data_IF_107496077023
#
_entry.id   IF_107496077023
#
_cell.length_a   1.000
_cell.length_b   1.000
_cell.length_c   1.000
_cell.angle_alpha   90.00
_cell.angle_beta   90.00
_cell.angle_gamma   90.00
#
_symmetry.space_group_name_H-M   'P 1'
#
loop_
_entity.id
_entity.type
_entity.pdbx_description
1 polymer ?
#
# COMPACT_ATOMS: atom_id res chain seq x y z
N UNK A 1 7.20 6.81 10.25
CA UNK A 1 7.84 5.29 10.24
C UNK A 1 7.68 4.63 11.18
N UNK A 2 6.85 2.97 10.98
CA UNK A 2 6.21 2.30 11.84
C UNK A 2 7.65 1.47 12.66
N UNK A 3 8.71 1.59 11.86
CA UNK A 3 10.32 1.31 12.54
C UNK A 3 10.06 -0.52 12.81
N UNK A 4 9.17 -1.13 12.47
CA UNK A 4 9.27 -2.44 12.09
C UNK A 4 9.16 -2.94 10.86
N UNK A 5 9.47 -4.13 10.75
CA UNK A 5 8.93 -4.73 9.64
C UNK A 5 6.93 -4.72 9.30
N UNK A 6 6.28 -5.06 8.49
CA UNK A 6 5.42 -5.46 7.80
C UNK A 6 5.13 -6.67 7.37
N UNK A 7 4.01 -7.10 8.19
CA UNK A 7 3.07 -8.47 7.79
C UNK A 7 2.92 -9.30 6.23
N UNK A 8 2.79 -9.86 5.85
CA UNK A 8 2.68 -10.80 4.49
C UNK A 8 1.09 -10.07 4.57
N UNK A 9 0.32 -9.93 5.62
CA UNK A 9 -1.02 -9.91 5.49
C UNK A 9 -1.44 -8.56 5.27
N UNK A 10 -0.67 -7.48 5.98
CA UNK A 10 -0.58 -5.49 5.56
C UNK A 10 -0.57 -5.81 4.18
N UNK A 11 0.54 -6.33 3.27
CA UNK A 11 0.45 -6.03 1.71
C UNK A 11 -0.81 -6.46 1.55
N UNK A 12 -1.13 -7.82 1.83
CA UNK A 12 -2.21 -8.23 0.90
C UNK A 12 -3.73 -7.61 1.79
N UNK A 13 -3.95 -6.82 2.09
CA UNK A 13 -5.21 -6.27 2.21
C UNK A 13 -4.96 -5.01 1.34
N UNK A 14 -3.54 -4.13 1.04
CA UNK A 14 -3.81 -3.04 -0.14
C UNK A 14 -3.97 -3.96 -1.08
N UNK A 15 -2.94 -4.59 -1.33
CA UNK A 15 -3.48 -5.80 -2.79
C UNK A 15 -4.90 -6.15 -2.94
N UNK A 16 -5.23 -6.13 -2.24
CA UNK A 16 -7.05 -6.53 -1.84
C UNK A 16 -7.83 -5.55 -2.93
N UNK A 17 -7.54 -4.33 -1.93
CA UNK A 17 -8.12 -3.21 -1.72
C UNK A 17 -8.04 -2.80 -3.25
N UNK A 18 -6.94 -2.26 -3.72
CA UNK A 18 -6.59 -2.04 -5.37
C UNK A 18 -7.23 -2.83 -6.32
N UNK A 19 -7.47 -3.60 -6.15
CA UNK A 19 -7.89 -4.96 -7.00
C UNK A 19 -9.42 -4.59 -6.71
N UNK A 20 -10.02 -4.25 -5.69
CA UNK A 20 -11.69 -3.96 -5.59
C UNK A 20 -12.13 -2.87 -6.63
N UNK A 21 -13.38 -3.06 -6.66
CA UNK A 21 -14.52 -2.22 -7.33
C UNK A 21 -13.85 -0.65 -6.51
N UNK A 22 -13.65 -0.24 -5.24
CA UNK A 22 -13.56 0.49 -4.79
C UNK A 22 -12.23 1.72 -5.21
N UNK A 23 -11.28 0.78 -5.66
CA UNK A 23 -10.18 1.24 -6.60
C UNK A 23 -10.56 1.71 -8.06
N UNK A 24 -11.96 1.60 -8.19
CA UNK A 24 -12.32 2.10 -9.90
C UNK A 24 -11.34 3.37 -10.33
N UNK A 25 -11.33 4.09 -9.70
CA UNK A 25 -10.55 5.57 -10.62
C UNK A 25 -8.73 5.71 -10.15
N UNK A 26 -8.31 4.74 -9.48
CA UNK A 26 -6.72 4.52 -9.23
C UNK A 26 -5.92 3.68 -10.87
N UNK A 27 -5.27 4.48 -11.10
CA UNK A 27 -4.33 4.13 -12.16
C UNK A 27 -3.14 4.89 -12.34
N UNK A 28 -2.08 4.58 -12.99
CA UNK A 28 -0.94 5.17 -12.68
C UNK A 28 -0.40 5.63 -11.65
N UNK A 29 -0.78 5.11 -11.00
CA UNK A 29 -0.04 5.11 -9.52
C UNK A 29 0.98 3.98 -8.70
N UNK A 30 1.61 4.64 -8.14
CA UNK A 30 2.33 3.50 -6.82
C UNK A 30 2.01 3.62 -5.70
N UNK A 31 1.46 2.36 -4.83
CA UNK A 31 0.78 2.34 -3.18
C UNK A 31 2.02 2.50 -2.69
N UNK A 32 2.86 2.54 -2.07
CA UNK A 32 3.72 2.74 -0.66
C UNK A 32 3.21 1.87 0.12
N UNK A 33 3.82 0.53 0.62
CA UNK A 33 3.81 -0.63 1.74
C UNK A 33 4.71 -0.95 2.65
N UNK A 34 5.32 0.13 3.31
CA UNK A 34 6.28 -0.02 3.29
C UNK A 34 6.65 0.60 5.67
N UNK A 35 5.54 0.95 5.66
CA UNK A 35 5.34 1.75 7.33
C UNK A 35 5.77 3.00 6.95
N UNK A 36 6.25 3.79 6.18
CA UNK A 36 6.24 5.34 5.58
C UNK A 36 7.99 5.33 6.05
N UNK A 37 8.64 4.53 5.04
CA UNK A 37 10.57 4.68 5.04
C UNK A 37 10.34 5.51 3.89
N UNK A 38 9.68 4.97 2.62
CA UNK A 38 9.74 6.10 1.54
C UNK A 38 9.53 7.24 2.41
N UNK A 39 10.34 8.41 1.94
CA UNK A 39 9.79 10.19 1.90
C UNK A 39 9.47 10.65 0.96
N UNK A 40 8.19 10.99 0.81
CA UNK A 40 7.53 12.21 -0.44
C UNK A 40 8.27 12.99 -0.08
N UNK A 41 8.60 13.55 -1.43
CA UNK A 41 9.79 14.66 -1.30
C UNK A 41 8.40 16.45 -0.67
#
# INVERSE_FOLDING_TARGET
PLRRYGEPAEFGRTAAFVLSPAASYLTGIVVPVDGGMLRAL
#
